data_IF_259415220174
#
_entry.id   IF_259415220174
#
_cell.length_a   1.000
_cell.length_b   1.000
_cell.length_c   1.000
_cell.angle_alpha   90.00
_cell.angle_beta   90.00
_cell.angle_gamma   90.00
#
_symmetry.space_group_name_H-M   'P 1'
#
loop_
_entity.id
_entity.type
_entity.pdbx_description
1 polymer ?
#
# COMPACT_ATOMS: atom_id res chain seq x y z
N UNK A 1 60.71 14.67 -67.08
CA UNK A 1 60.80 16.25 -67.22
C UNK A 1 59.81 17.03 -66.67
N UNK A 2 59.47 17.92 -66.01
CA UNK A 2 60.85 18.54 -64.89
C UNK A 2 59.50 19.23 -63.47
N UNK A 3 60.19 19.94 -62.56
CA UNK A 3 61.23 19.95 -61.69
C UNK A 3 60.77 20.06 -60.62
N UNK A 4 61.87 20.13 -59.56
CA UNK A 4 62.61 20.51 -58.38
C UNK A 4 62.08 22.02 -57.72
N UNK A 5 62.01 22.14 -56.83
CA UNK A 5 62.12 23.35 -55.81
C UNK A 5 63.05 22.81 -54.54
N UNK A 6 64.24 23.46 -54.19
CA UNK A 6 64.44 23.31 -53.42
C UNK A 6 64.31 24.55 -52.11
N UNK A 7 64.27 23.66 -51.10
CA UNK A 7 63.95 25.06 -49.71
C UNK A 7 65.27 24.11 -49.14
N UNK A 8 66.20 24.86 -48.63
CA UNK A 8 66.94 24.74 -47.75
C UNK A 8 66.96 25.01 -46.60
N UNK A 9 66.36 24.34 -45.60
CA UNK A 9 66.17 24.22 -44.13
C UNK A 9 67.31 24.31 -43.31
N UNK A 10 67.95 25.32 -43.09
CA UNK A 10 69.09 25.80 -42.44
C UNK A 10 69.33 25.18 -41.22
N UNK A 11 70.50 24.67 -40.78
CA UNK A 11 71.12 23.62 -39.95
C UNK A 11 71.31 25.27 -39.09
N UNK A 12 70.19 25.12 -38.40
CA UNK A 12 70.47 25.41 -36.70
C UNK A 12 71.61 24.71 -36.38
N UNK A 13 72.25 25.99 -35.76
CA UNK A 13 73.87 25.29 -34.79
C UNK A 13 73.58 24.87 -33.66
N UNK A 14 73.85 23.44 -33.77
CA UNK A 14 73.46 23.04 -32.06
C UNK A 14 73.86 23.86 -31.18
N UNK A 15 73.02 24.15 -30.19
CA UNK A 15 73.02 25.13 -28.85
C UNK A 15 74.42 24.09 -28.18
N UNK A 16 75.77 24.69 -27.01
CA UNK A 16 76.39 24.05 -26.65
C UNK A 16 75.32 23.78 -25.54
N UNK A 17 75.29 22.25 -25.14
CA UNK A 17 74.73 21.57 -24.17
C UNK A 17 75.66 21.86 -22.67
N UNK A 18 74.73 23.34 -21.97
CA UNK A 18 74.82 23.61 -20.97
C UNK A 18 75.31 22.79 -20.28
N UNK A 19 76.44 22.65 -19.16
CA UNK A 19 76.86 21.51 -18.65
C UNK A 19 75.51 21.30 -17.81
N UNK A 20 75.09 19.97 -17.76
CA UNK A 20 74.46 19.33 -16.91
C UNK A 20 75.10 19.43 -15.69
N UNK A 21 75.15 20.02 -14.39
CA UNK A 21 75.58 19.90 -13.00
C UNK A 21 75.45 19.33 -12.66
N UNK A 22 76.94 18.34 -11.99
CA UNK A 22 76.29 16.97 -10.76
C UNK A 22 76.85 17.55 -9.98
N UNK A 23 75.69 17.64 -8.94
CA UNK A 23 75.69 18.14 -7.52
C UNK A 23 76.70 18.88 -7.58
N UNK A 24 76.59 20.42 -8.35
CA UNK A 24 77.62 21.11 -8.53
C UNK A 24 78.99 21.18 -8.87
N UNK A 25 79.38 20.48 -9.43
CA UNK A 25 80.80 19.36 -10.12
C UNK A 25 80.58 19.51 -11.38
N UNK A 26 82.01 19.64 -12.34
CA UNK A 26 81.76 19.18 -13.95
C UNK A 26 82.58 18.00 -14.07
N UNK A 27 82.56 17.24 -14.97
CA UNK A 27 82.87 16.12 -15.38
C UNK A 27 84.51 15.68 -15.10
N UNK A 28 85.13 17.03 -15.40
CA UNK A 28 86.94 16.54 -14.72
C UNK A 28 87.05 17.03 -13.61
N UNK A 29 86.26 17.06 -12.57
CA UNK A 29 86.38 17.11 -11.16
C UNK A 29 86.42 16.10 -10.66
N UNK A 30 85.04 15.14 -10.81
CA UNK A 30 85.25 13.70 -9.94
C UNK A 30 85.96 12.57 -9.92
N UNK A 31 86.09 12.34 -8.84
CA UNK A 31 86.96 10.99 -8.96
C UNK A 31 86.67 9.47 -9.60
N UNK A 32 86.89 8.57 -10.10
CA UNK A 32 86.39 7.69 -10.57
C UNK A 32 85.91 7.43 -9.59
N UNK A 33 86.15 7.12 -8.14
CA UNK A 33 85.71 6.33 -6.79
C UNK A 33 84.46 7.09 -6.78
N UNK A 34 84.38 8.46 -6.84
CA UNK A 34 83.42 9.04 -6.38
C UNK A 34 82.02 8.92 -7.56
N UNK A 35 82.76 9.08 -8.94
CA UNK A 35 81.55 8.53 -10.39
C UNK A 35 80.84 7.07 -9.79
N UNK A 36 81.25 6.59 -9.11
CA UNK A 36 81.05 5.01 -9.26
C UNK A 36 80.40 4.90 -8.12
N UNK A 37 80.28 5.86 -6.77
CA UNK A 37 79.66 6.25 -5.51
C UNK A 37 78.24 6.45 -6.03
N UNK A 38 78.30 7.16 -6.71
CA UNK A 38 77.14 8.40 -7.24
C UNK A 38 76.48 7.43 -8.46
N UNK A 39 76.95 6.55 -9.09
CA UNK A 39 76.53 5.61 -9.67
C UNK A 39 75.66 4.57 -8.80
N UNK A 40 75.78 4.12 -7.86
CA UNK A 40 75.21 2.98 -6.80
C UNK A 40 74.04 3.91 -6.59
N UNK A 41 74.86 5.24 -5.71
CA UNK A 41 73.45 5.95 -5.54
C UNK A 41 72.27 6.07 -6.12
N UNK A 42 72.10 6.48 -7.34
CA UNK A 42 71.19 6.37 -8.14
C UNK A 42 70.65 5.07 -8.58
N UNK A 43 70.88 4.12 -8.52
CA UNK A 43 70.71 2.78 -8.62
C UNK A 43 69.95 1.89 -7.55
N UNK A 44 69.88 2.55 -6.46
CA UNK A 44 69.44 2.35 -4.96
C UNK A 44 68.28 2.96 -4.94
N UNK A 45 68.16 4.61 -5.24
CA UNK A 45 67.10 5.24 -5.22
C UNK A 45 66.11 4.55 -6.76
N UNK A 46 66.60 4.66 -7.88
CA UNK A 46 65.93 3.56 -8.94
C UNK A 46 64.95 2.65 -8.36
N UNK A 47 65.85 1.41 -7.85
CA UNK A 47 65.13 0.51 -7.24
C UNK A 47 64.06 0.99 -6.41
N UNK A 48 64.16 1.44 -5.19
CA UNK A 48 63.38 1.93 -4.50
C UNK A 48 61.96 2.73 -4.72
N UNK A 49 61.96 3.36 -5.89
CA UNK A 49 61.27 4.25 -6.44
C UNK A 49 60.01 3.05 -7.67
N UNK A 50 61.35 1.84 -8.02
CA UNK A 50 60.09 0.74 -8.25
C UNK A 50 59.51 0.22 -7.53
N UNK A 51 59.56 -0.04 -6.24
CA UNK A 51 58.99 -0.80 -5.37
C UNK A 51 57.81 -0.27 -5.13
N UNK A 52 58.24 1.30 -4.86
CA UNK A 52 57.07 2.29 -3.83
C UNK A 52 56.03 2.02 -5.09
N UNK A 53 56.39 1.93 -6.57
CA UNK A 53 55.01 2.26 -7.91
C UNK A 53 54.65 0.72 -7.65
N UNK A 54 55.47 -0.44 -7.07
CA UNK A 54 54.39 -1.64 -7.17
C UNK A 54 53.44 -1.59 -6.02
N UNK A 55 54.14 -1.42 -4.90
CA UNK A 55 52.85 -1.09 -3.53
C UNK A 55 52.06 -0.10 -4.30
N UNK A 56 51.76 0.62 -4.42
CA UNK A 56 50.67 1.71 -5.00
C UNK A 56 50.04 1.19 -6.03
N UNK A 57 50.36 0.62 -6.85
CA UNK A 57 49.85 -0.23 -8.39
C UNK A 57 48.77 -1.10 -7.35
N UNK A 58 49.20 -1.83 -6.62
CA UNK A 58 48.51 -3.02 -5.85
C UNK A 58 47.19 -2.25 -4.78
N UNK A 59 47.41 -0.86 -4.36
CA UNK A 59 46.79 -0.29 -3.76
C UNK A 59 45.24 0.17 -4.41
N UNK A 60 46.07 0.72 -5.42
CA UNK A 60 45.29 1.51 -6.84
C UNK A 60 43.78 0.25 -7.30
N UNK A 61 44.85 -0.82 -7.00
CA UNK A 61 43.72 -2.17 -7.94
C UNK A 61 42.67 -2.56 -6.92
N UNK A 62 43.40 -2.35 -5.92
CA UNK A 62 41.98 -3.02 -4.82
C UNK A 62 41.24 -2.19 -4.64
N UNK A 63 41.65 -0.78 -4.76
CA UNK A 63 40.63 0.45 -4.46
C UNK A 63 39.73 0.64 -5.09
N UNK A 64 40.02 0.38 -6.82
CA UNK A 64 39.64 -0.27 -7.76
C UNK A 64 38.65 -1.32 -7.65
N UNK A 65 38.72 -2.05 -7.15
CA UNK A 65 37.88 -3.66 -7.04
C UNK A 65 36.69 -3.09 -5.94
N UNK A 66 37.17 -2.42 -4.59
CA UNK A 66 36.22 -2.12 -3.92
C UNK A 66 34.86 -1.04 -4.42
N UNK A 67 35.28 0.43 -5.64
CA UNK A 67 34.80 0.40 -6.11
C UNK A 67 33.94 0.12 -6.82
N UNK A 68 34.57 -0.42 -7.64
CA UNK A 68 33.22 -1.97 -8.96
C UNK A 68 32.14 -2.17 -7.71
N UNK A 69 32.73 -2.51 -6.58
CA UNK A 69 31.55 -3.68 -6.05
C UNK A 69 30.84 -3.00 -5.37
N UNK A 70 30.75 -1.92 -4.92
CA UNK A 70 30.16 -0.62 -4.17
C UNK A 70 29.23 -0.32 -5.59
N UNK A 71 29.57 0.45 -6.90
CA UNK A 71 28.97 0.73 -8.10
C UNK A 71 28.03 0.49 -8.30
N UNK A 72 28.76 -1.42 -8.12
CA UNK A 72 27.24 -2.80 -8.22
C UNK A 72 26.37 -2.63 -7.10
N UNK A 73 26.76 -2.83 -6.17
CA UNK A 73 25.77 -2.36 -4.95
C UNK A 73 24.51 -1.09 -4.89
N UNK A 74 25.31 0.03 -5.18
CA UNK A 74 24.07 0.91 -5.29
C UNK A 74 23.44 0.96 -6.70
N UNK A 75 23.62 0.39 -7.61
CA UNK A 75 23.17 0.06 -8.88
C UNK A 75 21.96 -0.73 -8.57
N UNK A 76 22.03 -2.13 -7.56
CA UNK A 76 21.18 -3.11 -6.92
C UNK A 76 19.86 -2.54 -6.35
N UNK A 77 20.78 -1.82 -5.60
CA UNK A 77 19.05 -0.90 -5.13
C UNK A 77 18.76 0.04 -5.50
N UNK A 78 19.51 0.90 -6.02
CA UNK A 78 18.49 1.57 -7.23
C UNK A 78 17.50 1.05 -8.22
N UNK A 79 18.22 -0.22 -8.21
CA UNK A 79 16.87 -0.97 -9.29
C UNK A 79 15.80 -1.68 -7.83
N UNK A 80 16.36 -1.82 -7.39
CA UNK A 80 15.17 -2.70 -5.97
C UNK A 80 14.06 -1.30 -5.78
N UNK A 81 14.95 -0.18 -5.25
CA UNK A 81 13.92 0.90 -5.05
C UNK A 81 13.04 1.22 -6.04
N UNK A 82 13.57 1.24 -7.27
CA UNK A 82 12.58 1.98 -8.93
C UNK A 82 11.42 0.91 -8.88
N UNK A 83 11.91 -0.32 -8.56
CA UNK A 83 10.63 -1.61 -8.77
C UNK A 83 9.50 -1.43 -7.36
N UNK A 84 10.17 -1.03 -6.35
CA UNK A 84 8.78 -0.87 -4.72
C UNK A 84 8.13 0.44 -5.47
N UNK A 85 9.08 1.42 -6.12
CA UNK A 85 8.13 2.80 -6.34
C UNK A 85 7.22 2.69 -7.51
N UNK A 86 7.31 1.60 -8.55
CA UNK A 86 6.38 1.14 -9.48
C UNK A 86 5.35 0.39 -8.67
N UNK A 87 5.67 -1.07 -8.34
CA UNK A 87 4.54 -1.60 -7.43
C UNK A 87 3.75 -0.86 -6.61
N UNK A 88 3.94 0.67 -6.04
CA UNK A 88 3.14 1.22 -4.84
C UNK A 88 2.38 1.87 -5.80
N UNK A 89 3.09 2.94 -7.40
CA UNK A 89 2.11 3.77 -8.26
C UNK A 89 1.47 2.35 -8.66
N UNK A 90 1.24 1.06 -9.00
CA UNK A 90 0.46 0.20 -9.82
C UNK A 90 -0.51 -0.13 -8.54
N UNK A 91 -0.25 -0.04 -7.27
CA UNK A 91 -1.38 -0.50 -6.15
C UNK A 91 -1.88 0.79 -6.17
N UNK A 92 -1.63 1.81 -5.99
CA UNK A 92 -2.50 2.99 -6.11
C UNK A 92 -3.31 3.37 -7.59
N UNK A 93 -2.93 3.30 -8.78
CA UNK A 93 -3.75 2.97 -9.90
C UNK A 93 -5.36 1.71 -9.75
N UNK A 94 -4.69 0.76 -8.67
CA UNK A 94 -5.34 -0.45 -8.57
C UNK A 94 -7.03 -0.18 -7.30
N UNK A 95 -5.82 0.72 -6.40
CA UNK A 95 -7.40 1.04 -5.59
C UNK A 95 -8.17 2.19 -5.98
N UNK A 96 -7.28 3.27 -7.06
CA UNK A 96 -7.85 3.79 -7.41
C UNK A 96 -9.41 3.85 -8.18
N UNK A 97 -9.05 2.23 -8.81
CA UNK A 97 -9.73 1.82 -10.17
C UNK A 97 -10.88 0.91 -8.94
N UNK A 98 -10.65 0.88 -7.83
CA UNK A 98 -11.82 -0.15 -7.27
C UNK A 98 -12.35 1.27 -6.73
N UNK A 99 -11.73 1.88 -6.03
CA UNK A 99 -12.71 2.98 -5.80
C UNK A 99 -14.28 3.72 -6.46
N UNK A 100 -13.81 3.35 -8.10
CA UNK A 100 -14.39 3.42 -8.90
C UNK A 100 -15.64 2.90 -9.16
N UNK A 101 -15.36 1.60 -9.24
CA UNK A 101 -16.12 0.25 -9.34
C UNK A 101 -16.76 0.71 -7.97
N UNK A 102 -16.17 0.46 -7.17
CA UNK A 102 -17.97 0.99 -5.67
C UNK A 102 -18.09 1.99 -6.14
N UNK A 103 -17.63 3.27 -6.34
CA UNK A 103 -18.85 3.84 -6.19
C UNK A 103 -20.32 4.16 -7.67
N UNK A 104 -19.62 3.18 -8.26
CA UNK A 104 -20.62 3.01 -9.62
C UNK A 104 -21.92 1.76 -8.84
N UNK A 105 -21.50 0.67 -8.77
CA UNK A 105 -21.67 -0.02 -7.70
C UNK A 105 -23.05 0.08 -6.93
N UNK A 106 -22.43 1.31 -5.89
CA UNK A 106 -23.56 2.18 -4.43
C UNK A 106 -24.40 2.95 -5.61
N UNK A 107 -23.81 3.65 -6.65
CA UNK A 107 -24.96 4.54 -7.60
C UNK A 107 -26.12 3.40 -7.94
N UNK A 108 -25.86 2.29 -8.53
CA UNK A 108 -26.54 1.38 -9.13
C UNK A 108 -27.46 0.67 -8.35
N UNK A 109 -26.92 0.01 -6.76
CA UNK A 109 -27.95 -0.10 -5.94
C UNK A 109 -29.10 0.66 -5.88
N UNK A 110 -28.48 2.06 -5.39
CA UNK A 110 -29.10 3.13 -5.01
C UNK A 110 -30.78 3.24 -6.18
N UNK A 111 -30.19 3.03 -7.22
CA UNK A 111 -31.02 3.32 -8.73
C UNK A 111 -32.14 1.89 -8.99
N UNK A 112 -31.51 1.02 -8.19
CA UNK A 112 -32.65 -0.18 -7.60
C UNK A 112 -33.50 -0.36 -6.82
N UNK A 113 -32.91 0.23 -5.80
CA UNK A 113 -33.79 0.56 -4.58
C UNK A 113 -34.50 1.45 -5.20
N UNK A 114 -34.59 2.63 -5.62
CA UNK A 114 -35.44 3.94 -6.23
C UNK A 114 -36.56 2.99 -6.61
N UNK A 115 -36.48 2.43 -7.95
CA UNK A 115 -36.81 1.79 -9.21
C UNK A 115 -37.92 0.63 -8.42
N UNK A 116 -37.44 -0.17 -7.02
CA UNK A 116 -38.43 -1.06 -6.47
C UNK A 116 -39.35 -0.05 -5.56
N UNK A 117 -38.78 0.71 -5.10
CA UNK A 117 -39.96 1.69 -4.50
C UNK A 117 -40.85 2.37 -5.12
N UNK A 118 -40.53 2.85 -6.41
CA UNK A 118 -41.66 3.54 -7.26
C UNK A 118 -42.33 2.35 -7.71
N UNK A 119 -41.89 1.42 -7.97
CA UNK A 119 -43.19 0.10 -8.66
C UNK A 119 -43.86 -0.31 -7.49
N UNK A 120 -43.80 -0.46 -6.27
CA UNK A 120 -44.68 -1.09 -4.97
C UNK A 120 -45.20 0.13 -4.68
N UNK A 121 -45.16 1.57 -4.80
CA UNK A 121 -46.03 2.37 -4.56
C UNK A 121 -47.20 2.46 -5.94
N UNK A 122 -46.50 2.78 -6.89
CA UNK A 122 -47.63 2.57 -8.27
C UNK A 122 -48.62 0.97 -7.77
N UNK A 123 -48.23 -0.19 -7.28
CA UNK A 123 -48.89 -1.25 -7.25
C UNK A 123 -49.84 -1.01 -6.34
N UNK A 124 -49.45 -0.37 -5.03
CA UNK A 124 -50.41 -0.05 -4.00
C UNK A 124 -51.14 0.67 -4.50
N UNK A 125 -51.34 1.72 -5.17
CA UNK A 125 -51.89 2.91 -5.29
C UNK A 125 -53.24 1.83 -6.84
N UNK A 126 -52.66 1.26 -7.86
CA UNK A 126 -53.47 0.51 -8.67
C UNK A 126 -54.37 -0.63 -7.80
N UNK A 127 -54.05 -1.30 -6.58
CA UNK A 127 -54.82 -1.99 -5.86
C UNK A 127 -56.12 -1.07 -4.68
N UNK A 128 -55.50 0.22 -4.62
CA UNK A 128 -55.86 1.04 -3.71
C UNK A 128 -57.08 1.72 -4.61
N UNK A 129 -56.87 1.91 -5.45
CA UNK A 129 -57.80 2.06 -6.42
C UNK A 129 -58.79 1.11 -7.03
N UNK A 130 -58.82 0.05 -7.08
CA UNK A 130 -59.42 -0.95 -7.59
C UNK A 130 -60.15 -1.47 -6.10
N UNK A 131 -60.10 -1.34 -4.86
CA UNK A 131 -60.82 -1.66 -3.87
C UNK A 131 -62.11 -0.41 -3.68
N UNK A 132 -61.18 0.81 -4.01
CA UNK A 132 -62.66 1.68 -3.97
C UNK A 132 -63.56 1.63 -4.97
N UNK A 133 -62.92 1.22 -5.91
CA UNK A 133 -64.13 1.01 -7.09
C UNK A 133 -65.15 -0.08 -6.63
N UNK A 134 -64.30 -1.38 -6.38
CA UNK A 134 -65.25 -2.49 -5.89
C UNK A 134 -66.17 -1.82 -4.52
N UNK A 135 -65.81 -1.08 -3.58
CA UNK A 135 -66.45 -0.29 -2.37
C UNK A 135 -67.68 0.17 -2.96
N UNK A 136 -67.44 0.98 -4.01
CA UNK A 136 -68.58 2.17 -4.68
C UNK A 136 -69.16 1.32 -5.03
N UNK A 137 -69.03 0.23 -5.66
CA UNK A 137 -70.25 -0.84 -6.15
C UNK A 137 -71.17 -1.69 -5.21
N UNK A 138 -70.41 -1.95 -4.28
CA UNK A 138 -71.33 -2.73 -3.41
C UNK A 138 -71.97 -1.72 -2.93
N UNK A 139 -71.51 -0.53 -2.42
CA UNK A 139 -72.65 0.45 -1.73
C UNK A 139 -73.38 1.25 -2.61
N UNK A 140 -73.38 1.07 -3.86
CA UNK A 140 -74.38 0.93 -4.92
C UNK A 140 -75.49 0.08 -4.96
N UNK A 141 -75.00 -1.05 -4.72
CA UNK A 141 -76.02 -2.25 -4.88
C UNK A 141 -76.16 -2.05 -3.20
N UNK A 142 -76.25 -1.95 -2.32
CA UNK A 142 -76.75 -2.01 -0.81
C UNK A 142 -77.58 -0.65 -1.19
N UNK A 143 -77.35 0.54 -1.37
CA UNK A 143 -78.44 1.35 -1.59
C UNK A 143 -79.26 1.41 -2.53
N UNK A 144 -79.30 0.03 -3.45
CA UNK A 144 -80.41 0.03 -4.54
C UNK A 144 -81.40 -1.20 -4.02
N UNK A 145 -80.28 -2.23 -2.99
CA UNK A 145 -81.68 -3.21 -1.97
C UNK A 145 -82.57 -2.92 -0.66
N UNK A 146 -81.83 -1.18 0.14
CA UNK A 146 -82.36 -0.72 0.70
C UNK A 146 -83.81 -0.02 0.01
N UNK A 147 -83.60 0.70 -0.94
CA UNK A 147 -84.78 1.29 -1.67
C UNK A 147 -85.61 -0.20 -2.02
N UNK A 148 -85.11 -0.84 -2.80
CA UNK A 148 -86.24 -2.06 -2.77
C UNK A 148 -87.39 -2.17 -1.72
N UNK A 149 -86.57 -3.11 -0.42
CA UNK A 149 -87.03 -3.16 0.75
C UNK A 149 -88.05 -2.09 1.00
N UNK A 150 -87.65 -0.95 1.22
CA UNK A 150 -88.62 0.73 1.28
C UNK A 150 -89.56 0.43 0.62
N UNK A 151 -89.41 0.17 -0.67
CA UNK A 151 -90.73 -0.03 -1.75
C UNK A 151 -92.05 -1.40 -1.09
N UNK A 152 -91.02 -1.73 -1.00
CA UNK A 152 -92.14 -3.28 -0.23
C UNK A 152 -92.35 -2.90 0.96
N UNK A 153 -91.96 -2.55 1.72
CA UNK A 153 -92.37 -2.08 3.00
C UNK A 153 -93.54 -0.91 2.83
N UNK A 154 -93.76 -0.44 2.24
CA UNK A 154 -94.54 0.80 2.05
C UNK A 154 -95.75 -0.40 1.08
N UNK A 155 -95.85 -1.09 -0.24
CA UNK A 155 -96.52 -2.08 -0.28
C UNK A 155 -97.11 -2.83 0.82
N UNK A 156 -96.28 -3.39 1.68
CA UNK A 156 -96.83 -4.49 2.44
C UNK A 156 -98.22 -3.58 3.84
N UNK A 157 -97.46 -1.97 3.93
CA UNK A 157 -98.59 -1.20 4.82
C UNK A 157 -99.73 -0.77 3.96
N UNK A 158 -99.39 -0.64 2.75
CA UNK A 158 -101.03 -0.56 2.05
C UNK A 158 -101.49 -1.46 2.00
N UNK A 159 -101.28 -2.66 1.73
CA UNK A 159 -101.67 -4.15 2.10
C UNK A 159 -102.49 -4.16 3.74
N UNK A 160 -102.01 -4.66 4.51
CA UNK A 160 -102.22 -4.11 6.20
C UNK A 160 -103.39 -3.07 6.24
N UNK A 161 -103.45 -2.17 5.45
CA UNK A 161 -104.51 -0.63 6.04
C UNK A 161 -105.30 -1.56 4.54
N UNK A 162 -105.17 -1.94 3.64
CA UNK A 162 -106.30 -2.77 2.77
C UNK A 162 -107.32 -4.15 3.58
N UNK A 163 -106.22 -4.52 4.45
CA UNK A 163 -106.56 -5.99 5.27
C UNK A 163 -107.30 -5.15 6.48
N UNK A 164 -106.98 -3.86 6.96
CA UNK A 164 -107.41 -3.79 8.19
C UNK A 164 -109.03 -3.30 7.65
N UNK A 165 -109.18 -2.11 6.33
CA UNK A 165 -110.46 -2.24 5.73
C UNK A 165 -111.55 -3.29 5.85
N UNK A 166 -110.96 -4.37 4.96
CA UNK A 166 -111.34 -5.81 4.68
C UNK A 166 -112.15 -6.28 5.82
N UNK A 167 -111.08 -6.19 7.41
CA UNK A 167 -111.28 -7.22 8.59
C UNK A 167 -112.22 -6.04 9.11
N UNK A 168 -112.17 -4.56 9.03
CA UNK A 168 -113.38 -3.74 9.54
C UNK A 168 -114.70 -4.20 8.64
N UNK A 169 -115.08 -4.69 7.27
CA UNK A 169 -116.14 -4.97 6.96
C UNK A 169 -116.15 -6.68 7.43
N UNK A 170 -115.24 -7.36 7.75
CA UNK A 170 -115.52 -8.91 8.15
C UNK A 170 -115.83 -8.87 9.78
N UNK A 171 -115.41 -7.90 10.35
CA UNK A 171 -116.04 -7.66 12.31
C UNK A 171 -117.08 -7.21 11.91
N UNK A 172 -117.72 -6.65 11.28
CA UNK A 172 -119.33 -6.44 11.06
C UNK A 172 -119.98 -7.79 10.48
N UNK A 173 -119.39 -8.47 10.02
CA UNK A 173 -120.22 -10.21 9.57
C UNK A 173 -119.95 -10.97 10.93
N UNK A 174 -118.70 -11.26 11.55
CA UNK A 174 -118.57 -11.89 13.04
C UNK A 174 -119.26 -11.35 14.19
N UNK A 175 -119.34 -10.04 14.49
CA UNK A 175 -120.66 -9.64 15.31
C UNK A 175 -121.74 -10.82 15.24
N UNK A 176 -121.55 -11.06 13.99
CA UNK A 176 -123.04 -12.25 13.74
C UNK A 176 -122.63 -13.36 13.97
N UNK A 177 -121.52 -13.80 14.68
CA UNK A 177 -120.95 -15.41 14.47
C UNK A 177 -120.19 -15.82 15.32
N UNK A 178 -120.92 -15.83 17.21
CA UNK A 178 -120.08 -16.61 18.22
C UNK A 178 -120.28 -18.08 17.94
N UNK A 179 -119.29 -18.65 18.02
CA UNK A 179 -118.91 -19.62 18.90
C UNK A 179 -117.39 -20.53 18.32
N UNK A 180 -116.74 -20.37 19.25
CA UNK A 180 -115.40 -21.67 19.41
C UNK A 180 -114.38 -21.13 20.27
N UNK A 181 -114.79 -20.71 21.96
CA UNK A 181 -113.75 -20.48 22.44
C UNK A 181 -113.39 -21.15 23.76
N UNK A 182 -112.56 -22.20 23.81
CA UNK A 182 -111.89 -22.82 24.36
C UNK A 182 -110.20 -23.08 23.57
N UNK A 183 -110.31 -23.93 22.72
CA UNK A 183 -109.82 -24.83 22.19
C UNK A 183 -108.89 -24.08 21.12
N UNK A 184 -109.48 -22.94 20.51
CA UNK A 184 -108.65 -22.26 19.72
C UNK A 184 -107.83 -21.26 20.83
N UNK A 185 -108.53 -20.69 22.15
CA UNK A 185 -107.80 -20.20 23.33
C UNK A 185 -105.93 -21.05 23.74
N UNK A 186 -106.58 -22.29 23.84
CA UNK A 186 -105.18 -23.08 23.98
C UNK A 186 -104.31 -23.36 22.74
N UNK A 187 -104.35 -23.40 21.90
CA UNK A 187 -103.41 -23.37 20.52
C UNK A 187 -102.98 -21.82 20.66
N UNK A 188 -103.54 -21.10 20.66
CA UNK A 188 -103.47 -19.37 20.64
C UNK A 188 -101.50 -19.18 21.70
N UNK A 189 -102.64 -19.88 23.23
CA UNK A 189 -101.70 -19.61 23.99
C UNK A 189 -100.02 -20.62 23.74
N UNK A 190 -100.29 -21.63 23.34
CA UNK A 190 -99.52 -22.69 22.94
C UNK A 190 -98.25 -22.00 21.66
N UNK A 191 -98.62 -20.83 21.15
CA UNK A 191 -97.89 -20.27 19.52
C UNK A 191 -97.66 -19.37 20.46
N UNK A 192 -98.67 -18.48 21.50
CA UNK A 192 -97.56 -16.94 22.07
C UNK A 192 -96.30 -17.66 23.24
N UNK A 193 -96.37 -18.75 23.61
CA UNK A 193 -95.79 -19.00 24.45
C UNK A 193 -94.30 -19.60 23.77
N UNK A 194 -94.30 -20.35 22.35
CA UNK A 194 -93.19 -20.93 21.46
C UNK A 194 -92.60 -19.28 20.88
N UNK A 195 -93.38 -18.46 20.70
CA UNK A 195 -92.97 -17.28 20.24
C UNK A 195 -91.76 -16.42 21.40
N UNK A 196 -92.21 -16.59 21.87
CA UNK A 196 -91.67 -15.60 23.77
C UNK A 196 -90.27 -16.60 24.02
N UNK A 197 -90.57 -18.11 23.80
CA UNK A 197 -89.35 -19.12 23.64
C UNK A 197 -88.31 -18.82 22.54
N UNK A 198 -88.63 -18.49 21.48
CA UNK A 198 -87.91 -18.59 20.13
C UNK A 198 -87.08 -16.75 20.65
N UNK A 199 -87.98 -15.90 20.67
CA UNK A 199 -87.20 -14.56 21.27
C UNK A 199 -86.01 -14.69 21.90
N UNK A 200 -86.41 -15.45 23.18
CA UNK A 200 -85.66 -15.56 24.69
C UNK A 200 -84.39 -16.22 23.89
N UNK A 201 -84.58 -17.65 22.51
CA UNK A 201 -83.51 -17.82 22.17
C UNK A 201 -82.53 -16.92 21.53
N UNK A 202 -83.15 -16.37 20.38
CA UNK A 202 -82.51 -15.67 19.73
C UNK A 202 -81.68 -14.73 20.09
N UNK A 203 -81.98 -14.03 21.09
CA UNK A 203 -81.55 -13.14 21.84
C UNK A 203 -80.43 -13.31 22.79
N UNK A 204 -80.46 -14.58 23.53
CA UNK A 204 -79.44 -15.78 23.69
C UNK A 204 -78.03 -15.91 23.39
N UNK A 205 -78.80 -16.15 21.98
CA UNK A 205 -77.85 -16.72 20.53
C UNK A 205 -76.75 -15.43 20.13
N UNK A 206 -77.69 -14.20 19.70
CA UNK A 206 -77.33 -13.14 19.25
C UNK A 206 -75.86 -12.40 20.61
N UNK A 207 -76.64 -12.56 21.47
CA UNK A 207 -75.29 -11.99 22.32
C UNK A 207 -74.39 -13.11 22.93
N UNK A 208 -74.19 -14.31 22.41
CA UNK A 208 -73.27 -15.30 22.89
C UNK A 208 -72.64 -14.79 21.09
N UNK A 209 -72.84 -15.03 19.89
CA UNK A 209 -71.86 -14.54 19.16
C UNK A 209 -71.39 -13.26 19.07
N UNK A 210 -71.84 -12.18 20.06
CA UNK A 210 -71.45 -10.89 19.87
C UNK A 210 -70.13 -10.82 20.80
N UNK A 211 -70.12 -12.00 22.04
CA UNK A 211 -69.29 -11.85 23.09
C UNK A 211 -68.17 -12.90 22.22
N UNK A 212 -68.81 -13.91 21.40
CA UNK A 212 -67.95 -14.92 20.79
C UNK A 212 -66.56 -14.07 20.08
N UNK A 213 -67.46 -13.56 19.29
CA UNK A 213 -66.88 -12.70 18.17
C UNK A 213 -66.16 -11.31 18.63
N UNK A 214 -66.22 -11.15 19.95
CA UNK A 214 -65.61 -10.03 20.70
C UNK A 214 -64.28 -10.71 21.34
N UNK A 215 -64.45 -11.77 22.02
CA UNK A 215 -63.11 -12.91 22.60
C UNK A 215 -62.09 -12.88 21.28
N UNK A 216 -62.87 -13.28 19.96
CA UNK A 216 -61.62 -13.84 18.87
C UNK A 216 -61.19 -12.50 18.43
N UNK A 217 -62.00 -11.75 18.26
CA UNK A 217 -60.95 -10.25 17.98
C UNK A 217 -59.73 -9.84 18.76
N UNK A 218 -60.22 -9.81 20.23
CA UNK A 218 -59.00 -9.40 21.28
C UNK A 218 -58.39 -10.47 21.05
N UNK A 219 -58.17 -11.68 20.98
CA UNK A 219 -57.14 -12.79 21.32
C UNK A 219 -56.12 -12.93 19.70
N UNK A 220 -57.19 -11.98 18.86
CA UNK A 220 -56.14 -12.10 17.63
C UNK A 220 -55.43 -10.48 17.27
N UNK A 221 -56.02 -9.50 18.39
CA UNK A 221 -55.27 -8.36 18.58
C UNK A 221 -54.11 -8.67 19.85
N UNK A 222 -53.95 -9.78 20.71
CA UNK A 222 -53.30 -9.66 21.70
C UNK A 222 -52.12 -11.04 20.85
N UNK A 223 -52.52 -11.78 19.66
CA UNK A 223 -51.70 -12.25 19.27
C UNK A 223 -50.84 -11.43 18.27
N UNK A 224 -51.11 -10.93 17.76
CA UNK A 224 -50.61 -9.75 16.77
C UNK A 224 -49.33 -8.89 17.69
N UNK A 225 -50.03 -8.23 18.41
CA UNK A 225 -48.80 -7.84 19.90
C UNK A 225 -47.68 -8.45 19.93
N UNK A 226 -48.45 -9.54 20.25
CA UNK A 226 -47.20 -10.93 20.65
C UNK A 226 -46.09 -10.82 19.79
N UNK A 227 -46.53 -10.74 18.82
CA UNK A 227 -45.86 -11.35 17.63
C UNK A 227 -44.86 -10.17 17.33
N UNK A 228 -45.44 -9.19 17.24
CA UNK A 228 -44.89 -8.01 16.94
C UNK A 228 -43.58 -7.71 18.05
N UNK A 229 -43.61 -7.46 19.28
CA UNK A 229 -43.05 -8.00 20.53
C UNK A 229 -41.56 -9.31 20.30
N UNK A 230 -41.82 -10.16 19.97
CA UNK A 230 -41.02 -11.02 19.78
C UNK A 230 -40.18 -10.70 18.38
N UNK A 231 -40.83 -10.11 17.30
CA UNK A 231 -40.24 -9.38 16.17
C UNK A 231 -39.27 -8.29 16.98
N UNK A 232 -39.42 -7.52 17.72
CA UNK A 232 -38.90 -6.24 18.25
C UNK A 232 -37.73 -6.99 18.59
N UNK A 233 -37.59 -8.11 19.76
CA UNK A 233 -36.66 -8.27 20.93
C UNK A 233 -35.81 -8.86 19.43
N UNK A 234 -36.29 -9.93 18.74
CA UNK A 234 -35.20 -10.53 17.69
C UNK A 234 -34.57 -9.40 17.11
N UNK A 235 -35.08 -7.80 17.10
CA UNK A 235 -34.23 -7.02 16.46
C UNK A 235 -33.29 -6.39 17.16
N UNK A 236 -34.22 -6.10 18.84
CA UNK A 236 -32.62 -5.49 20.04
C UNK A 236 -31.75 -6.48 20.05
N UNK A 237 -32.18 -8.07 19.97
CA UNK A 237 -31.12 -8.73 19.80
C UNK A 237 -29.84 -8.93 18.75
N UNK A 238 -30.55 -8.57 17.63
CA UNK A 238 -29.45 -8.20 16.31
C UNK A 238 -28.55 -6.86 16.19
N UNK A 239 -28.94 -6.04 16.91
CA UNK A 239 -28.63 -5.02 17.23
C UNK A 239 -27.73 -4.92 18.54
N UNK A 240 -27.81 -6.00 19.71
CA UNK A 240 -26.38 -6.02 20.31
C UNK A 240 -25.52 -6.97 20.31
N UNK A 241 -25.90 -7.59 19.15
CA UNK A 241 -24.71 -8.69 18.38
C UNK A 241 -23.83 -7.53 17.58
N UNK A 242 -24.36 -6.58 16.96
CA UNK A 242 -23.60 -5.60 16.06
C UNK A 242 -23.06 -4.48 16.74
N UNK A 243 -23.68 -4.45 17.93
CA UNK A 243 -22.76 -3.32 18.99
C UNK A 243 -21.60 -3.99 19.51
N UNK A 244 -21.59 -5.93 19.59
CA UNK A 244 -20.13 -6.08 20.20
C UNK A 244 -19.66 -6.66 18.79
N UNK A 245 -19.51 -7.01 17.63
CA UNK A 245 -18.95 -6.71 16.80
C UNK A 245 -18.10 -5.84 16.67
N UNK A 246 -18.74 -4.36 16.40
CA UNK A 246 -18.11 -2.99 16.38
C UNK A 246 -17.45 -2.60 17.41
N UNK A 247 -17.49 -3.34 18.62
CA UNK A 247 -16.29 -2.75 19.59
C UNK A 247 -15.70 -3.39 19.29
N UNK A 248 -15.77 -4.98 19.47
CA UNK A 248 -14.21 -5.60 18.68
C UNK A 248 -13.34 -4.97 17.54
N UNK A 249 -14.08 -4.37 16.72
CA UNK A 249 -13.65 -3.60 15.38
C UNK A 249 -12.60 -2.20 15.26
N UNK A 250 -13.93 -1.85 16.38
CA UNK A 250 -13.12 -0.44 16.93
C UNK A 250 -11.86 -0.52 18.23
N UNK A 251 -11.60 -1.72 18.71
CA UNK A 251 -10.56 -2.05 19.37
C UNK A 251 -9.34 -2.44 18.66
N UNK A 252 -9.84 -3.50 17.44
CA UNK A 252 -8.76 -3.57 16.38
C UNK A 252 -8.30 -2.65 15.89
N UNK A 253 -8.77 -1.31 15.33
CA UNK A 253 -8.36 -0.41 14.64
C UNK A 253 -7.64 0.83 15.67
N UNK A 254 -8.18 0.25 16.89
CA UNK A 254 -7.05 1.26 18.18
C UNK A 254 -5.46 0.62 17.85
N UNK A 255 -5.54 -1.08 18.41
CA UNK A 255 -4.34 -1.50 18.21
C UNK A 255 -3.59 -1.06 16.84
N UNK A 256 -3.94 -1.46 15.65
CA UNK A 256 -3.37 -1.28 14.49
C UNK A 256 -2.89 0.32 14.27
N UNK A 257 -3.75 1.21 14.74
CA UNK A 257 -3.25 2.90 14.77
C UNK A 257 -2.10 2.64 15.38
N UNK A 258 -1.65 2.57 16.74
CA UNK A 258 -0.30 2.42 17.56
C UNK A 258 0.43 1.50 17.19
N UNK A 259 0.39 0.26 16.74
CA UNK A 259 1.06 -0.56 16.09
C UNK A 259 1.94 0.46 14.60
N UNK A 260 0.90 1.32 13.47
CA UNK A 260 1.47 1.96 12.66
C UNK A 260 2.29 3.29 13.58
N UNK A 261 2.21 3.61 14.68
CA UNK A 261 2.88 5.02 15.08
C UNK A 261 3.76 4.68 15.62
N UNK A 262 3.93 3.03 16.09
CA UNK A 262 5.43 2.78 16.46
C UNK A 262 6.04 2.67 15.22
N UNK A 263 5.77 2.06 13.60
CA UNK A 263 6.44 1.56 12.77
C UNK A 263 6.82 3.16 12.26
N UNK A 264 5.92 3.55 12.43
CA UNK A 264 6.82 5.23 11.45
C UNK A 264 7.62 6.05 12.23
N UNK A 265 7.23 5.51 13.62
CA UNK A 265 8.87 6.02 14.54
C UNK A 265 10.22 5.23 14.05
N UNK A 266 9.86 4.06 14.25
CA UNK A 266 11.02 3.35 13.63
C UNK A 266 11.68 3.34 12.04
N UNK A 267 10.69 3.75 11.42
CA UNK A 267 11.27 4.20 10.09
C UNK A 267 11.82 5.79 9.73
N UNK A 268 11.46 6.61 10.38
CA UNK A 268 12.14 8.01 10.85
C UNK A 268 13.13 7.58 11.37
N UNK A 269 13.70 6.51 12.02
CA UNK A 269 14.42 6.44 12.81
C UNK A 269 16.03 5.63 11.85
N UNK A 270 15.28 4.61 10.98
CA UNK A 270 16.02 3.84 10.14
C UNK A 270 16.37 5.09 8.73
N UNK A 271 15.66 5.46 8.73
CA UNK A 271 16.15 6.72 7.67
C UNK A 271 16.79 7.84 7.93
N UNK A 272 17.17 8.19 9.37
CA UNK A 272 18.26 9.19 10.30
C UNK A 272 19.36 8.31 9.80
N UNK A 273 19.45 7.20 9.89
CA UNK A 273 20.34 6.18 10.35
C UNK A 273 21.07 5.99 8.82
N UNK A 274 20.26 5.70 7.90
CA UNK A 274 20.95 5.54 6.56
C UNK A 274 21.18 6.97 6.06
N UNK A 275 20.17 8.14 6.66
CA UNK A 275 21.23 9.56 6.28
C UNK A 275 22.98 9.37 6.91
N UNK A 276 22.96 8.93 8.08
CA UNK A 276 24.08 8.79 8.75
C UNK A 276 25.14 8.54 7.91
N UNK A 277 24.80 7.43 7.48
CA UNK A 277 25.54 6.25 6.97
C UNK A 277 25.64 6.84 5.65
N UNK A 278 24.95 7.38 4.59
CA UNK A 278 25.66 7.50 3.08
C UNK A 278 26.49 9.22 3.45
N UNK A 279 26.13 9.97 4.15
CA UNK A 279 27.34 10.76 4.85
C UNK A 279 28.12 10.62 5.24
N UNK A 280 28.53 9.58 6.22
CA UNK A 280 29.85 9.17 6.76
C UNK A 280 30.75 8.35 5.06
N UNK A 281 29.69 7.40 4.06
CA UNK A 281 30.26 7.24 3.29
C UNK A 281 30.91 8.22 2.50
N UNK A 282 30.39 9.08 2.02
CA UNK A 282 30.78 10.65 0.91
C UNK A 282 32.22 10.92 1.63
N UNK A 283 31.95 11.10 3.17
CA UNK A 283 33.06 11.69 3.46
C UNK A 283 34.21 10.81 3.68
N UNK A 284 34.02 9.74 3.79
CA UNK A 284 35.12 8.56 3.69
C UNK A 284 35.33 8.32 2.09
N UNK A 285 34.82 8.28 1.03
CA UNK A 285 35.13 8.08 -0.51
C UNK A 285 35.93 9.42 -0.35
N UNK A 286 35.52 10.42 -0.16
CA UNK A 286 36.35 12.31 -0.84
C UNK A 286 37.93 11.88 0.20
N UNK A 287 38.01 11.27 1.17
CA UNK A 287 39.27 10.91 2.09
C UNK A 287 39.94 9.87 1.13
N UNK A 288 39.54 9.12 0.66
CA UNK A 288 39.77 8.10 -0.10
C UNK A 288 40.61 8.55 -1.36
N UNK A 289 39.66 9.40 -1.94
CA UNK A 289 39.78 10.19 -2.99
C UNK A 289 41.21 11.26 -3.00
N UNK A 290 40.71 12.05 -2.01
CA UNK A 290 42.38 12.68 -1.86
C UNK A 290 43.33 12.15 -1.82
N UNK A 291 43.65 10.93 -1.25
CA UNK A 291 44.82 10.56 -0.61
C UNK A 291 45.31 9.43 -1.92
N UNK A 292 44.23 9.35 -3.22
CA UNK A 292 45.16 8.66 -3.94
C UNK A 292 45.04 9.77 -4.78
N UNK A 293 44.80 10.79 -4.58
CA UNK A 293 44.89 12.33 -5.77
C UNK A 293 46.76 12.46 -5.29
N UNK A 294 46.51 12.19 -4.41
CA UNK A 294 48.11 12.87 -3.45
C UNK A 294 49.26 11.50 -3.76
N UNK A 295 48.90 10.31 -4.21
CA UNK A 295 49.52 9.13 -4.20
C UNK A 295 50.52 9.59 -5.61
N UNK A 296 48.98 9.90 -6.52
CA UNK A 296 49.28 10.13 -8.23
C UNK A 296 50.42 11.37 -8.36
N UNK A 297 50.30 12.49 -7.81
CA UNK A 297 50.95 13.30 -7.80
C UNK A 297 52.24 13.14 -7.18
N UNK A 298 52.65 12.30 -6.20
CA UNK A 298 53.75 11.93 -5.87
C UNK A 298 54.58 11.04 -7.24
N UNK A 299 53.90 9.89 -7.19
CA UNK A 299 53.97 9.20 -8.38
C UNK A 299 54.94 9.69 -9.46
N UNK A 300 54.08 11.14 -10.19
CA UNK A 300 53.99 12.09 -11.26
C UNK A 300 55.82 12.72 -10.59
N UNK A 301 55.98 12.93 -9.46
CA UNK A 301 57.15 13.57 -9.26
C UNK A 301 58.27 12.26 -9.62
N UNK A 302 57.88 11.25 -8.85
CA UNK A 302 58.95 10.36 -8.81
C UNK A 302 59.42 10.45 -9.99
N UNK A 303 58.26 9.91 -11.15
CA UNK A 303 58.79 9.63 -12.66
C UNK A 303 59.28 10.62 -13.07
N UNK A 304 59.45 12.09 -12.60
CA UNK A 304 59.81 13.21 -13.10
C UNK A 304 61.49 12.87 -13.05
N UNK A 305 61.67 12.94 -11.46
CA UNK A 305 63.01 12.75 -11.38
C UNK A 305 63.66 11.61 -11.62
N UNK A 306 63.15 10.69 -11.88
CA UNK A 306 63.30 9.10 -12.34
C UNK A 306 63.93 8.95 -13.82
N UNK A 307 63.05 9.69 -14.53
CA UNK A 307 63.47 10.42 -15.92
C UNK A 307 64.90 11.40 -16.20
N UNK A 308 64.83 12.12 -15.26
CA UNK A 308 65.82 13.33 -15.12
C UNK A 308 67.23 12.53 -14.43
N UNK A 309 67.24 11.76 -13.20
CA UNK A 309 68.05 10.44 -13.53
C UNK A 309 69.01 9.57 -14.57
N UNK A 310 67.98 8.83 -14.64
CA UNK A 310 68.24 7.95 -16.28
C UNK A 310 69.04 9.33 -17.42
N UNK A 311 68.64 10.36 -17.49
CA UNK A 311 68.63 11.18 -18.61
C UNK A 311 70.39 11.80 -18.20
N UNK A 312 70.75 11.99 -16.89
CA UNK A 312 72.14 12.40 -16.55
C UNK A 312 72.86 10.82 -16.66
N UNK A 313 72.56 10.06 -16.12
CA UNK A 313 73.61 8.40 -16.15
C UNK A 313 73.69 8.07 -17.56
N UNK A 314 72.82 8.42 -18.47
CA UNK A 314 73.32 8.13 -20.17
C UNK A 314 74.00 9.09 -20.39
N UNK A 315 74.12 10.30 -19.51
CA UNK A 315 75.34 11.39 -20.34
C UNK A 315 76.22 10.35 -19.81
N UNK A 316 76.62 10.37 -18.25
CA UNK A 316 78.08 9.83 -17.77
C UNK A 316 78.53 8.73 -17.81
N UNK A 317 77.65 7.79 -18.77
CA UNK A 317 78.28 6.57 -19.50
C UNK A 317 78.57 6.33 -20.29
N UNK A 318 77.80 7.51 -21.44
CA UNK A 318 78.33 7.88 -22.79
C UNK A 318 80.12 8.80 -22.67
N UNK A 319 79.81 9.20 -21.59
CA UNK A 319 80.69 10.75 -21.42
C UNK A 319 82.66 9.45 -20.74
N UNK A 320 82.36 8.29 -20.32
CA UNK A 320 82.74 7.70 -19.52
C UNK A 320 83.66 6.94 -20.71
N UNK A 321 84.90 6.88 -21.30
CA UNK A 321 85.34 6.07 -22.77
C UNK A 321 86.02 4.84 -21.92
N UNK A 322 85.67 4.42 -21.43
CA UNK A 322 86.08 2.97 -20.30
C UNK A 322 85.21 1.95 -20.60
N UNK A 323 86.01 0.53 -20.99
CA UNK A 323 86.15 -0.80 -21.03
C UNK A 323 84.49 -1.44 -20.95
N UNK A 324 83.53 -1.43 -21.78
CA UNK A 324 82.02 -1.67 -22.01
C UNK A 324 81.92 -2.98 -21.05
N UNK A 325 82.83 -3.86 -20.95
CA UNK A 325 82.89 -5.32 -20.16
C UNK A 325 83.99 -4.85 -18.33
N UNK A 326 84.54 -4.37 -18.12
CA UNK A 326 84.73 -3.92 -17.03
C UNK A 326 83.49 -3.22 -16.27
N UNK A 327 82.92 -2.37 -17.01
CA UNK A 327 81.79 -1.93 -16.23
C UNK A 327 80.35 -2.40 -16.18
N UNK A 328 80.51 -3.71 -16.77
CA UNK A 328 79.18 -4.72 -17.00
C UNK A 328 79.28 -5.18 -15.92
N UNK A 329 80.46 -5.57 -15.21
CA UNK A 329 81.13 -6.26 -14.63
C UNK A 329 81.04 -5.51 -13.13
N UNK A 330 81.67 -4.59 -13.19
CA UNK A 330 81.05 -3.79 -11.47
C UNK A 330 80.27 -3.17 -11.60
N UNK A 331 79.13 -3.37 -12.67
CA UNK A 331 78.00 -2.72 -12.97
C UNK A 331 76.67 -4.10 -11.83
N UNK A 332 77.35 -5.38 -12.59
CA UNK A 332 76.70 -6.68 -11.56
C UNK A 332 76.98 -6.95 -10.47
N UNK A 333 78.11 -6.74 -10.75
CA UNK A 333 78.50 -6.46 -8.76
C UNK A 333 77.96 -5.54 -7.70
N UNK A 334 77.95 -4.48 -8.43
CA UNK A 334 76.52 -3.20 -7.26
C UNK A 334 75.23 -4.26 -7.45
N UNK A 335 74.87 -4.50 -8.61
CA UNK A 335 73.39 -4.43 -8.17
C UNK A 335 73.43 -5.79 -7.19
N UNK A 336 74.51 -6.85 -7.33
CA UNK A 336 74.38 -7.80 -6.48
C UNK A 336 74.26 -7.32 -4.92
N UNK A 337 75.15 -6.73 -4.37
CA UNK A 337 75.19 -5.91 -3.20
C UNK A 337 74.20 -5.46 -2.89
N UNK A 338 73.36 -4.62 -4.15
CA UNK A 338 72.51 -3.74 -3.11
C UNK A 338 70.82 -4.77 -3.09
N UNK A 339 70.91 -5.51 -4.25
CA UNK A 339 70.11 -6.99 -3.86
C UNK A 339 70.09 -7.44 -2.44
N UNK A 340 71.34 -7.95 -2.12
CA UNK A 340 71.73 -8.59 -1.04
C UNK A 340 71.40 -7.26 0.51
N UNK A 341 71.77 -6.54 0.34
CA UNK A 341 71.26 -5.33 1.17
C UNK A 341 69.46 -4.76 1.13
N UNK A 342 68.46 -4.98 0.26
CA UNK A 342 67.47 -4.52 0.05
C UNK A 342 66.73 -5.76 1.12
N UNK A 343 67.47 -6.66 0.63
CA UNK A 343 66.89 -8.40 1.43
C UNK A 343 66.83 -8.64 2.55
N UNK A 344 68.03 -7.82 3.05
CA UNK A 344 67.92 -8.00 4.31
C UNK A 344 67.42 -6.97 5.09
N UNK A 345 67.47 -5.75 4.15
CA UNK A 345 66.36 -5.11 4.92
C UNK A 345 64.89 -5.07 4.75
N UNK A 346 64.38 -5.87 4.05
CA UNK A 346 62.97 -6.67 3.96
C UNK A 346 63.05 -7.73 4.92
N UNK A 347 64.05 -7.98 5.20
CA UNK A 347 63.74 -9.29 6.37
C UNK A 347 64.09 -8.74 7.81
N UNK A 348 64.86 -7.47 8.35
CA UNK A 348 64.26 -7.16 8.98
C UNK A 348 63.37 -5.83 9.48
N UNK A 349 62.62 -5.38 8.35
CA UNK A 349 61.18 -4.58 8.55
C UNK A 349 60.54 -5.82 8.58
N UNK A 350 60.46 -6.97 8.36
CA UNK A 350 59.30 -8.05 8.69
C UNK A 350 59.80 -8.22 10.15
N UNK A 351 60.75 -8.62 10.96
CA UNK A 351 60.89 -8.66 12.12
C UNK A 351 60.28 -7.82 12.85
N UNK A 352 60.57 -6.10 12.57
CA UNK A 352 59.61 -5.10 13.32
C UNK A 352 58.46 -5.21 13.08
N UNK A 353 57.66 -5.40 11.99
CA UNK A 353 56.48 -5.55 11.66
C UNK A 353 55.94 -6.75 13.18
N UNK A 354 57.01 -7.62 12.81
CA UNK A 354 56.00 -8.78 13.98
C UNK A 354 56.24 -8.75 15.67
N UNK A 355 57.13 -8.16 15.35
CA UNK A 355 57.30 -7.40 17.32
C UNK A 355 56.38 -6.23 17.76
N UNK A 356 56.25 -5.38 16.45
CA UNK A 356 55.48 -4.42 17.02
C UNK A 356 53.52 -4.72 17.21
N UNK A 357 53.47 -6.51 16.09
CA UNK A 357 52.06 -6.91 16.07
C UNK A 357 51.94 -7.71 17.74
N UNK A 358 53.20 -7.68 18.03
CA UNK A 358 53.08 -8.96 19.28
C UNK A 358 53.22 -7.66 21.11
N UNK A 359 53.56 -7.04 20.28
CA UNK A 359 53.48 -5.60 21.52
C UNK A 359 52.08 -5.35 21.32
N UNK A 360 51.37 -4.68 20.11
CA UNK A 360 50.30 -4.73 20.75
C UNK A 360 49.38 -5.35 20.96
N UNK A 361 49.61 -6.44 20.78
CA UNK A 361 48.49 -7.75 21.43
C UNK A 361 49.12 -7.99 22.61
N UNK A 362 50.24 -7.40 23.72
CA UNK A 362 50.58 -7.51 25.36
C UNK A 362 49.83 -5.86 25.52
N UNK A 363 49.56 -5.13 24.92
CA UNK A 363 49.28 -3.76 25.42
C UNK A 363 47.79 -3.70 25.17
N UNK A 364 47.15 -4.36 24.90
CA UNK A 364 45.21 -4.45 25.14
C UNK A 364 45.43 -5.53 26.11
#
# INVERSE_FOLDING_TARGET
>A
QPPKKKVEAGKKPAKPRTPTLINGLTKDEMSKEQLEEHIVRLREELNREREERNYFQLERDKINSFWEVTVRKQEEVEAELKKVDKDMEEAEARHQLDVKVYKQKIKHLQHEHLNVITELKSDSLAASEVLEKEQEQLEAELRKTIRVDIQELNIEQFDKELELVCSTKRLLFCVTAGVETTALCEKRMHVLQQDLDNVTKSQISDRESHWDSHIAALTKDHSKIYSNTEEFVAAMNTDADELTRFKLKRKSLKDLKSEHEILEQKFSKLQLERDELCKAFTESAEEEQHKDMEVEKKLQALTESQERTEAQLSVVLSASNTDRTALSLITKKIEANIDSRNTAIKILQHKINLISTVSSLFAS
#
